data_IF_514561883434
#
_entry.id   IF_514561883434
#
_cell.length_a   1.000
_cell.length_b   1.000
_cell.length_c   1.000
_cell.angle_alpha   90.00
_cell.angle_beta   90.00
_cell.angle_gamma   90.00
#
_symmetry.space_group_name_H-M   'P 1'
#
loop_
_entity.id
_entity.type
_entity.pdbx_description
1 polymer ?
#
# COMPACT_ATOMS: atom_id res chain seq x y z
N UNK A 1 17.40 -6.86 14.02
CA UNK A 1 16.09 -7.40 13.41
C UNK A 1 15.55 -5.91 12.57
N UNK A 2 15.46 -6.78 11.01
CA UNK A 2 14.79 -5.52 9.90
C UNK A 2 13.51 -6.31 10.03
N UNK A 3 12.96 -5.35 10.84
CA UNK A 3 11.28 -5.32 10.20
C UNK A 3 10.72 -4.09 9.41
N UNK A 4 11.37 -4.06 8.36
CA UNK A 4 11.16 -3.29 7.14
C UNK A 4 9.97 -3.43 6.42
N UNK A 5 8.72 -3.35 7.25
CA UNK A 5 7.07 -3.15 6.20
C UNK A 5 6.77 -1.95 6.15
N UNK A 6 7.84 -1.63 5.27
CA UNK A 6 7.27 -0.03 4.60
C UNK A 6 6.09 -0.57 4.04
N UNK A 7 5.07 0.10 4.62
CA UNK A 7 3.34 -0.23 4.20
C UNK A 7 3.45 0.64 3.07
N UNK A 8 2.76 0.54 2.55
CA UNK A 8 2.54 1.54 1.08
C UNK A 8 1.71 3.07 1.71
N UNK A 9 1.62 2.77 2.79
CA UNK A 9 1.09 3.98 3.66
C UNK A 9 2.25 5.18 4.01
N UNK A 10 3.61 4.57 3.45
CA UNK A 10 4.77 5.86 3.50
C UNK A 10 4.82 6.13 1.84
N UNK A 11 4.13 5.52 0.95
CA UNK A 11 4.71 6.36 -0.68
C UNK A 11 4.08 7.66 -0.75
N UNK A 12 5.32 8.41 -1.37
CA UNK A 12 5.35 9.51 -1.77
C UNK A 12 4.73 9.76 -3.11
N UNK A 13 3.78 10.28 -3.41
CA UNK A 13 2.95 10.92 -4.58
C UNK A 13 3.75 11.82 -5.52
N UNK A 14 3.99 11.57 -6.64
CA UNK A 14 4.85 12.44 -7.44
C UNK A 14 3.63 12.73 -8.59
N UNK A 15 3.94 14.00 -9.30
CA UNK A 15 3.54 14.49 -10.27
C UNK A 15 4.03 14.85 -11.92
N UNK A 16 3.82 14.24 -12.55
CA UNK A 16 4.69 14.62 -13.98
C UNK A 16 3.86 15.03 -15.64
N UNK A 17 4.43 15.94 -15.94
CA UNK A 17 3.80 16.03 -17.05
C UNK A 17 4.20 15.36 -18.54
N UNK A 18 3.99 14.41 -19.07
CA UNK A 18 4.50 13.53 -19.65
C UNK A 18 4.50 14.16 -21.44
N UNK A 19 3.90 15.19 -21.35
CA UNK A 19 3.24 15.70 -22.67
C UNK A 19 4.92 16.29 -23.34
N UNK A 20 5.53 17.40 -21.98
CA UNK A 20 6.88 18.25 -21.61
C UNK A 20 7.87 17.19 -21.34
N UNK A 21 7.53 16.72 -20.10
CA UNK A 21 8.71 16.04 -19.90
C UNK A 21 8.55 14.88 -19.92
N UNK A 22 9.08 13.95 -20.51
CA UNK A 22 8.79 12.59 -21.11
C UNK A 22 9.84 11.76 -20.33
N UNK A 23 10.73 12.28 -19.55
CA UNK A 23 11.67 11.92 -18.74
C UNK A 23 11.21 11.70 -17.44
N UNK A 24 10.33 12.27 -16.87
CA UNK A 24 9.99 12.56 -15.54
C UNK A 24 11.06 13.04 -14.76
N UNK A 25 11.90 14.04 -15.13
CA UNK A 25 12.84 15.09 -13.95
C UNK A 25 12.09 16.02 -13.19
N UNK A 26 11.05 16.81 -13.60
CA UNK A 26 10.18 17.87 -12.76
C UNK A 26 9.20 17.30 -11.80
N UNK A 27 9.21 16.92 -10.69
CA UNK A 27 8.12 16.58 -10.23
C UNK A 27 7.00 18.49 -9.86
N UNK A 28 5.97 18.46 -10.08
CA UNK A 28 4.48 18.94 -9.93
C UNK A 28 3.72 18.76 -9.09
N UNK A 29 4.25 17.69 -8.24
CA UNK A 29 3.36 17.37 -6.91
C UNK A 29 3.29 18.48 -5.89
N UNK A 30 4.02 18.83 -5.90
CA UNK A 30 4.08 20.77 -4.80
C UNK A 30 3.64 21.47 -5.14
N UNK A 31 3.59 21.79 -6.59
CA UNK A 31 3.58 22.44 -7.58
C UNK A 31 1.74 23.13 -7.96
N UNK A 32 1.25 21.84 -8.17
CA UNK A 32 -0.01 21.11 -8.53
C UNK A 32 -0.67 20.50 -7.31
N UNK A 33 -1.12 20.41 -6.16
CA UNK A 33 -1.57 20.09 -5.30
C UNK A 33 -3.12 19.61 -5.68
N UNK A 34 -3.82 20.77 -6.20
CA UNK A 34 -5.36 20.29 -6.48
C UNK A 34 -5.63 19.24 -7.90
N UNK A 35 -4.05 19.03 -9.10
CA UNK A 35 -3.93 18.32 -9.98
C UNK A 35 -3.71 16.93 -9.25
N UNK A 36 -2.41 16.74 -8.74
CA UNK A 36 -2.55 15.55 -7.77
C UNK A 36 -3.84 15.41 -6.91
N UNK A 37 -4.41 15.75 -6.37
CA UNK A 37 -5.61 15.06 -5.50
C UNK A 37 -6.71 14.50 -6.92
N UNK A 38 -7.03 15.37 -7.88
CA UNK A 38 -7.98 15.10 -8.71
C UNK A 38 -7.39 13.35 -9.46
N UNK A 39 -5.93 13.34 -9.63
CA UNK A 39 -5.14 12.39 -10.40
C UNK A 39 -5.50 11.07 -8.68
N UNK A 40 -5.28 11.28 -7.55
CA UNK A 40 -5.28 9.90 -7.01
C UNK A 40 -6.79 9.68 -6.51
N UNK A 41 -7.84 9.97 -6.68
CA UNK A 41 -8.68 10.39 -6.92
C UNK A 41 -9.47 9.06 -8.36
N UNK A 42 -9.08 9.42 -9.12
CA UNK A 42 -9.42 8.67 -10.41
C UNK A 42 -8.30 7.50 -10.35
N UNK A 43 -7.44 7.72 -9.71
CA UNK A 43 -6.68 6.28 -9.19
C UNK A 43 -7.39 5.45 -8.64
N UNK A 44 -7.69 5.59 -7.13
CA UNK A 44 -8.63 5.04 -6.32
C UNK A 44 -10.08 4.69 -6.75
N UNK A 45 -10.58 5.24 -7.87
CA UNK A 45 -11.82 4.32 -8.17
C UNK A 45 -11.22 3.51 -9.15
N UNK A 46 -10.51 3.44 -10.28
CA UNK A 46 -10.07 2.69 -11.46
C UNK A 46 -9.09 1.14 -10.29
N UNK A 47 -8.23 1.80 -9.21
CA UNK A 47 -7.80 0.34 -8.18
C UNK A 47 -9.00 -0.24 -7.50
N UNK A 48 -9.99 0.09 -7.46
CA UNK A 48 -11.40 -0.75 -6.81
C UNK A 48 -11.93 -1.07 -8.07
N UNK A 49 -11.57 -0.88 -8.87
CA UNK A 49 -12.25 -1.53 -10.27
C UNK A 49 -11.79 -2.40 -10.37
N UNK A 50 -10.29 -2.94 -10.57
CA UNK A 50 -9.54 -3.76 -10.72
C UNK A 50 -8.55 -4.30 -9.59
N UNK A 51 -8.97 -4.26 -8.59
CA UNK A 51 -9.01 -5.08 -7.36
C UNK A 51 -7.24 -4.93 -6.92
N UNK A 52 -6.62 -3.49 -7.45
CA UNK A 52 -5.37 -3.68 -7.79
C UNK A 52 -4.96 -3.19 -6.17
N UNK A 53 -5.74 -2.86 -5.28
CA UNK A 53 -5.19 -3.01 -3.77
C UNK A 53 -4.76 -4.35 -3.46
N UNK A 54 -4.01 -4.80 -2.75
CA UNK A 54 -3.00 -5.88 -2.33
C UNK A 54 -4.52 -6.30 -1.45
N UNK A 55 -5.27 -7.69 -2.09
CA UNK A 55 -6.34 -8.08 -1.30
C UNK A 55 -5.46 -8.44 0.13
N UNK A 56 -6.33 -8.54 1.03
CA UNK A 56 -5.94 -8.63 2.21
C UNK A 56 -5.55 -10.24 2.18
N UNK A 57 -5.14 -11.11 1.69
CA UNK A 57 -5.11 -12.37 2.17
C UNK A 57 -4.09 -12.84 3.35
N UNK A 58 -4.08 -11.92 4.07
CA UNK A 58 -3.55 -12.25 6.12
C UNK A 58 -4.51 -12.32 6.82
N UNK A 59 -5.75 -13.29 6.74
CA UNK A 59 -6.46 -13.65 7.33
C UNK A 59 -5.97 -15.34 7.13
N UNK A 60 -4.80 -15.97 6.81
CA UNK A 60 -4.29 -17.03 7.07
C UNK A 60 -3.51 -17.53 8.16
N UNK A 61 -3.13 -16.93 9.13
CA UNK A 61 -1.98 -17.41 9.39
C UNK A 61 -1.63 -16.45 11.01
N UNK A 62 -2.68 -16.68 11.78
CA UNK A 62 -2.60 -16.12 13.45
C UNK A 62 -3.62 -16.74 13.92
N UNK A 63 -4.50 -18.13 13.61
CA UNK A 63 -5.63 -18.82 14.18
C UNK A 63 -5.07 -20.42 14.41
N UNK A 64 -3.89 -20.88 14.01
CA UNK A 64 -3.51 -21.64 14.43
C UNK A 64 -1.98 -22.26 15.01
N UNK A 65 -1.73 -21.01 15.88
CA UNK A 65 -0.47 -21.07 17.11
C UNK A 65 -0.96 -20.76 18.32
N UNK A 66 -2.17 -21.68 18.88
CA UNK A 66 -2.52 -21.67 20.44
C UNK A 66 -2.78 -22.71 20.88
N UNK A 67 -3.01 -23.65 20.17
CA UNK A 67 -3.73 -25.12 20.32
C UNK A 67 -2.78 -26.23 20.78
N UNK A 68 -1.41 -26.16 21.23
CA UNK A 68 -1.15 -27.66 21.34
C UNK A 68 0.11 -27.23 21.94
N UNK A 69 0.46 -26.62 23.30
CA UNK A 69 1.33 -26.81 24.90
C UNK A 69 0.38 -26.33 25.98
N UNK A 70 -0.63 -27.03 26.08
CA UNK A 70 -1.08 -27.63 27.20
C UNK A 70 -0.55 -29.06 27.91
N UNK A 71 0.84 -28.47 28.71
CA UNK A 71 1.17 -29.53 29.34
C UNK A 71 0.21 -29.69 29.91
N UNK A 72 -0.02 -31.38 29.93
CA UNK A 72 -1.17 -32.43 31.02
C UNK A 72 -0.51 -33.08 32.14
N UNK A 73 -0.02 -31.97 33.23
CA UNK A 73 0.31 -32.12 34.28
C UNK A 73 -0.57 -33.43 34.55
N UNK A 74 0.28 -34.03 35.64
CA UNK A 74 -0.68 -34.95 36.99
C UNK A 74 -0.96 -35.95 37.06
N UNK A 75 -0.58 -37.24 36.14
CA UNK A 75 -0.45 -38.42 37.42
C UNK A 75 0.54 -39.79 37.18
#
# INVERSE_FOLDING_TARGET
>A
MLTGSVGFDDSIWELYNIEEDFSQTHDLAAENPEKLAELQALFDEEARKFDVYPRNDRLGSTLLTDSSEEDSGRS
#
